data_IF_877671467205
#
_entry.id   IF_877671467205
#
_cell.length_a   1.000
_cell.length_b   1.000
_cell.length_c   1.000
_cell.angle_alpha   90.00
_cell.angle_beta   90.00
_cell.angle_gamma   90.00
#
_symmetry.space_group_name_H-M   'P 1'
#
loop_
_entity.id
_entity.type
_entity.pdbx_description
1 polymer ?
#
# COMPACT_ATOMS: atom_id res chain seq x y z
N UNK A 1 14.00 10.40 1.29
CA UNK A 1 14.53 12.10 1.22
C UNK A 1 15.59 12.26 1.48
N UNK A 2 16.96 11.52 2.06
CA UNK A 2 18.12 11.56 1.57
C UNK A 2 18.49 11.44 0.46
N UNK A 3 18.84 9.63 -0.44
CA UNK A 3 19.15 9.18 -1.46
C UNK A 3 18.62 9.85 -2.67
N UNK A 4 17.09 9.95 -2.60
CA UNK A 4 16.17 10.61 -3.56
C UNK A 4 15.47 11.64 -3.99
N UNK A 5 16.03 12.59 -2.74
CA UNK A 5 15.68 14.03 -2.51
C UNK A 5 14.49 14.17 -2.54
N UNK A 6 13.62 13.20 -2.31
CA UNK A 6 12.04 13.35 -1.62
C UNK A 6 12.10 14.88 -0.95
N UNK A 7 11.21 15.98 -1.04
CA UNK A 7 11.47 16.99 -0.18
C UNK A 7 10.51 17.36 0.73
N UNK A 8 8.84 16.68 -0.15
CA UNK A 8 7.81 17.08 0.61
C UNK A 8 6.73 15.46 0.43
N UNK A 9 6.48 14.97 1.75
CA UNK A 9 5.86 14.00 1.75
C UNK A 9 4.70 14.01 2.38
N UNK A 10 3.65 13.62 1.75
CA UNK A 10 2.57 12.84 2.44
C UNK A 10 2.00 11.77 2.86
N UNK A 11 1.52 11.27 4.06
CA UNK A 11 1.40 10.24 4.62
C UNK A 11 0.02 10.37 4.75
N UNK A 12 -0.47 8.85 3.95
CA UNK A 12 -2.20 8.66 4.24
C UNK A 12 -2.18 7.66 5.20
N UNK A 13 -3.49 7.76 5.83
CA UNK A 13 -3.74 6.37 7.22
C UNK A 13 -5.31 6.58 7.89
N UNK A 14 -5.78 5.70 7.73
CA UNK A 14 -6.96 6.00 8.52
C UNK A 14 -6.39 6.87 10.02
N UNK A 15 -5.58 6.41 10.90
CA UNK A 15 -5.61 7.15 12.12
C UNK A 15 -4.79 8.49 11.87
N UNK A 16 -4.42 8.46 10.94
CA UNK A 16 -3.47 9.96 10.50
C UNK A 16 -2.24 9.73 12.07
N UNK A 17 -2.27 10.89 12.46
CA UNK A 17 -1.72 11.34 13.80
C UNK A 17 -1.91 10.31 14.37
N UNK A 18 -3.48 9.80 14.93
CA UNK A 18 -3.55 9.08 16.28
C UNK A 18 -2.62 7.90 15.93
N UNK A 19 -2.29 7.16 15.37
CA UNK A 19 -1.27 5.96 15.02
C UNK A 19 0.08 6.95 15.60
N UNK A 20 1.04 6.38 16.65
CA UNK A 20 2.03 6.99 17.09
C UNK A 20 3.22 6.67 16.45
N UNK A 21 3.36 4.98 15.59
CA UNK A 21 4.28 4.85 14.21
C UNK A 21 4.37 6.05 13.32
N UNK A 22 2.96 6.89 13.06
CA UNK A 22 2.75 7.57 11.84
C UNK A 22 3.68 8.99 12.27
N UNK A 23 3.40 9.19 13.94
CA UNK A 23 3.89 10.56 14.00
C UNK A 23 5.67 10.33 14.30
N UNK A 24 6.06 9.41 14.55
CA UNK A 24 7.15 8.75 14.80
C UNK A 24 8.48 8.91 13.63
N UNK A 25 7.53 8.16 12.47
CA UNK A 25 7.50 8.46 10.94
C UNK A 25 8.12 9.94 10.49
N UNK A 26 7.16 10.77 11.18
CA UNK A 26 6.82 12.23 10.67
C UNK A 26 8.07 12.87 11.13
N UNK A 27 8.08 12.47 11.93
CA UNK A 27 9.05 13.50 12.60
C UNK A 27 10.69 12.50 12.38
N UNK A 28 10.89 11.82 11.93
CA UNK A 28 12.32 11.02 11.43
C UNK A 28 12.79 11.67 10.08
N UNK A 29 11.26 11.93 9.12
CA UNK A 29 11.26 12.27 8.08
C UNK A 29 11.73 13.94 7.64
N UNK A 30 11.20 14.57 9.06
CA UNK A 30 11.11 16.14 9.19
C UNK A 30 12.59 16.27 9.36
N UNK A 31 13.15 15.59 10.47
CA UNK A 31 14.78 15.44 11.17
C UNK A 31 15.57 15.15 9.59
N UNK A 32 15.28 14.75 8.58
CA UNK A 32 15.79 14.44 7.29
C UNK A 32 16.02 15.84 6.18
N UNK A 33 15.03 16.73 7.01
CA UNK A 33 14.52 17.84 6.31
C UNK A 33 13.76 17.75 4.97
N UNK A 34 12.77 16.72 5.10
CA UNK A 34 11.55 17.08 4.47
C UNK A 34 10.34 17.66 5.22
N UNK A 35 9.41 18.33 4.45
CA UNK A 35 8.26 18.56 4.52
C UNK A 35 7.04 18.39 4.79
N UNK A 36 6.83 17.52 5.62
CA UNK A 36 5.79 16.29 6.15
C UNK A 36 4.36 16.47 6.22
N UNK A 37 3.31 16.20 5.52
CA UNK A 37 2.03 15.80 5.69
C UNK A 37 1.32 14.95 6.12
N UNK A 38 0.32 14.87 7.17
CA UNK A 38 0.13 13.43 7.47
C UNK A 38 -1.57 13.76 7.39
N UNK A 39 -1.86 12.86 7.28
CA UNK A 39 -3.48 13.06 6.41
C UNK A 39 -4.23 11.35 7.10
N UNK A 40 -5.72 11.48 7.78
CA UNK A 40 -6.07 10.98 7.89
C UNK A 40 -7.53 10.50 7.53
N UNK A 41 -7.11 9.46 6.58
CA UNK A 41 -7.90 9.37 5.28
C UNK A 41 -8.19 7.52 5.08
N UNK A 42 -9.12 7.29 4.43
CA UNK A 42 -9.11 5.57 4.16
C UNK A 42 -8.90 5.52 2.28
N UNK A 43 -7.78 5.28 1.76
CA UNK A 43 -7.60 5.47 0.43
C UNK A 43 -8.72 4.11 -0.50
N UNK A 44 -9.43 3.36 0.57
CA UNK A 44 -10.79 2.46 -0.64
C UNK A 44 -12.13 2.98 -0.57
N UNK A 45 -11.32 4.51 0.27
CA UNK A 45 -12.94 5.62 0.01
C UNK A 45 -12.64 6.36 -1.17
N UNK A 46 -13.17 6.40 -2.08
CA UNK A 46 -13.30 7.76 -2.82
C UNK A 46 -12.88 9.08 -2.34
N UNK A 47 -13.78 9.79 -1.26
CA UNK A 47 -13.85 10.76 -0.24
C UNK A 47 -12.38 10.82 -0.07
N UNK A 48 -11.68 9.91 0.69
CA UNK A 48 -10.70 9.27 1.09
C UNK A 48 -9.33 10.15 0.42
N UNK A 49 -9.47 9.48 -1.13
CA UNK A 49 -8.57 9.86 -2.33
C UNK A 49 -8.37 11.45 -2.61
N UNK A 50 -10.16 11.72 -3.09
CA UNK A 50 -10.32 13.18 -2.87
C UNK A 50 -9.90 13.84 -1.31
N UNK A 51 -9.70 13.67 -0.78
CA UNK A 51 -8.82 14.87 1.02
C UNK A 51 -7.88 14.25 0.80
N UNK A 52 -7.04 13.27 0.36
CA UNK A 52 -5.40 13.02 0.71
C UNK A 52 -5.25 14.28 -0.74
N UNK A 53 -5.64 13.93 -2.14
CA UNK A 53 -4.84 14.84 -2.93
C UNK A 53 -5.47 16.51 -2.87
N UNK A 54 -6.36 17.17 -2.12
CA UNK A 54 -6.94 18.13 -1.82
C UNK A 54 -5.78 18.81 -0.96
N UNK A 55 -5.19 17.96 0.01
CA UNK A 55 -3.81 18.78 0.80
C UNK A 55 -2.32 18.46 -0.14
N UNK A 56 -2.43 18.09 -1.55
CA UNK A 56 -1.25 18.46 -2.30
C UNK A 56 -1.08 19.96 -2.30
N UNK A 57 0.32 20.61 -2.36
CA UNK A 57 0.20 21.88 -2.49
C UNK A 57 0.81 22.16 -4.22
N UNK A 58 -0.08 22.69 -4.58
CA UNK A 58 -0.17 23.10 -5.91
C UNK A 58 1.70 23.80 -7.03
N UNK A 59 2.20 24.11 -5.83
CA UNK A 59 3.53 24.55 -6.11
C UNK A 59 4.54 23.46 -6.09
N UNK A 60 4.17 22.12 -5.24
CA UNK A 60 4.95 20.61 -5.12
C UNK A 60 3.95 20.13 -5.73
N UNK A 61 3.88 19.43 -7.40
CA UNK A 61 2.72 18.70 -7.76
C UNK A 61 3.28 17.33 -7.72
N UNK A 62 2.23 16.43 -7.56
CA UNK A 62 2.66 15.09 -7.04
C UNK A 62 3.37 14.34 -8.29
N UNK A 63 4.39 13.92 -7.97
CA UNK A 63 5.41 13.15 -8.98
C UNK A 63 5.42 11.64 -7.97
N UNK A 64 4.79 10.97 -7.09
CA UNK A 64 5.55 9.78 -6.96
C UNK A 64 3.81 9.41 -5.61
N UNK A 65 3.48 8.48 -6.56
CA UNK A 65 2.56 7.42 -5.11
C UNK A 65 3.49 6.06 -5.04
N UNK A 66 3.17 5.84 -3.46
CA UNK A 66 3.71 4.91 -2.91
C UNK A 66 2.40 4.03 -2.01
N UNK A 67 1.92 3.21 -2.71
CA UNK A 67 0.45 2.17 -1.53
C UNK A 67 1.06 1.00 -1.06
N UNK A 68 1.49 1.05 -0.08
CA UNK A 68 1.97 0.39 1.16
C UNK A 68 0.85 -0.66 1.92
N UNK A 69 -0.56 -0.08 2.08
CA UNK A 69 -1.10 -0.44 2.85
C UNK A 69 -2.10 -2.02 2.07
N UNK A 70 -2.54 -2.38 3.75
CA UNK A 70 -2.71 -4.01 3.57
C UNK A 70 -3.72 -5.04 4.52
N UNK A 71 -4.24 -5.94 4.50
CA UNK A 71 -5.09 -6.20 5.44
C UNK A 71 -4.69 -7.55 5.31
N UNK A 72 -4.63 -8.86 6.19
CA UNK A 72 -4.62 -9.96 6.47
C UNK A 72 -5.93 -10.46 7.27
N UNK A 73 -6.24 -11.10 6.72
CA UNK A 73 -7.24 -12.32 7.47
C UNK A 73 -7.28 -13.42 6.71
N UNK A 74 -6.32 -14.19 7.17
CA UNK A 74 -5.96 -15.61 6.44
C UNK A 74 -7.02 -16.56 6.79
N UNK A 75 -7.36 -17.65 6.15
CA UNK A 75 -8.03 -18.60 6.43
C UNK A 75 -8.26 -19.69 5.27
N UNK A 76 -8.29 -20.60 5.69
CA UNK A 76 -8.91 -21.79 4.72
C UNK A 76 -9.78 -21.68 3.55
N UNK A 77 -9.69 -22.00 2.60
CA UNK A 77 -10.67 -21.43 1.21
C UNK A 77 -12.24 -21.86 0.89
N UNK A 78 -12.05 -23.23 1.60
CA UNK A 78 -13.55 -23.20 2.25
C UNK A 78 -14.11 -22.52 3.32
N UNK A 79 -13.42 -21.92 3.87
CA UNK A 79 -14.31 -20.51 4.94
C UNK A 79 -14.09 -19.74 4.81
N UNK A 80 -13.37 -19.06 3.41
CA UNK A 80 -13.61 -17.70 3.19
C UNK A 80 -14.98 -17.27 2.63
N UNK A 81 -15.22 -16.01 3.21
CA UNK A 81 -16.45 -15.46 3.20
C UNK A 81 -16.37 -14.02 2.39
N UNK A 82 -17.66 -13.58 2.30
CA UNK A 82 -17.27 -11.84 1.95
C UNK A 82 -16.43 -10.70 3.14
N UNK A 83 -17.00 -11.49 4.55
CA UNK A 83 -16.30 -10.81 5.63
C UNK A 83 -14.58 -10.83 5.41
N UNK A 84 -14.10 -12.05 4.69
CA UNK A 84 -12.69 -12.09 4.94
C UNK A 84 -12.30 -11.91 3.69
N UNK A 85 -12.69 -11.63 2.71
CA UNK A 85 -12.57 -11.29 1.09
C UNK A 85 -12.31 -9.37 1.55
N UNK A 86 -13.22 -8.99 1.40
CA UNK A 86 -13.84 -7.34 1.13
C UNK A 86 -12.90 -6.62 1.93
N UNK A 87 -12.23 -6.72 3.40
CA UNK A 87 -11.25 -5.74 3.74
C UNK A 87 -10.13 -5.98 3.11
N UNK A 88 -9.49 -6.74 2.86
CA UNK A 88 -8.61 -7.30 1.68
C UNK A 88 -8.34 -6.92 0.68
N UNK A 89 -9.37 -7.04 -0.43
CA UNK A 89 -9.59 -6.34 -1.43
C UNK A 89 -9.80 -4.62 -1.54
N UNK A 90 -10.39 -4.27 -0.61
CA UNK A 90 -10.44 -2.56 -0.27
C UNK A 90 -9.46 -2.17 0.12
N UNK A 91 -8.21 -2.72 0.93
CA UNK A 91 -7.27 -2.18 1.23
C UNK A 91 -6.14 -2.24 0.12
N UNK A 92 -6.18 -2.91 -0.92
CA UNK A 92 -5.22 -3.43 -1.73
C UNK A 92 -5.74 -2.77 -3.32
N UNK A 93 -6.57 -3.78 -3.78
CA UNK A 93 -6.83 -4.11 -5.56
C UNK A 93 -7.97 -2.23 -5.64
N UNK A 94 -9.07 -1.99 -4.34
CA UNK A 94 -9.41 -1.42 -4.45
C UNK A 94 -8.95 0.23 -4.23
N UNK A 95 -8.06 0.44 -3.37
CA UNK A 95 -7.63 1.74 -3.27
C UNK A 95 -6.70 1.72 -3.98
N UNK A 96 -6.32 1.06 -4.72
CA UNK A 96 -5.03 1.03 -5.88
C UNK A 96 -6.35 1.70 -6.96
N UNK A 97 -7.16 0.85 -7.57
CA UNK A 97 -7.83 1.54 -8.13
C UNK A 97 -8.30 2.60 -8.54
N UNK A 98 -8.86 3.28 -7.42
CA UNK A 98 -9.11 4.53 -6.92
C UNK A 98 -7.86 5.58 -6.96
N UNK A 99 -6.88 4.99 -6.44
CA UNK A 99 -5.17 6.03 -6.89
C UNK A 99 -4.95 5.83 -8.06
N UNK A 100 -5.17 5.28 -9.12
CA UNK A 100 -4.91 4.91 -10.32
C UNK A 100 -5.66 6.20 -11.15
N UNK A 101 -7.38 5.61 -11.11
CA UNK A 101 -7.92 6.69 -11.44
C UNK A 101 -7.84 8.35 -11.66
N UNK A 102 -7.55 8.73 -10.15
CA UNK A 102 -7.32 10.03 -9.42
C UNK A 102 -5.98 10.74 -10.00
N UNK A 103 -5.22 9.52 -10.24
CA UNK A 103 -4.13 10.08 -10.84
C UNK A 103 -3.71 10.09 -12.63
N UNK A 104 -4.39 9.55 -12.90
CA UNK A 104 -4.84 9.99 -14.56
C UNK A 104 -3.69 10.52 -15.28
N UNK A 105 -4.31 11.70 -15.39
CA UNK A 105 -4.24 12.46 -15.98
C UNK A 105 -3.07 13.58 -15.24
N UNK A 106 -2.18 12.89 -13.99
CA UNK A 106 -1.21 13.74 -13.35
C UNK A 106 -0.05 12.85 -13.95
N UNK A 107 1.09 14.16 -14.33
CA UNK A 107 2.68 13.25 -14.87
C UNK A 107 3.20 12.83 -13.93
N UNK A 108 3.11 11.64 -13.30
CA UNK A 108 3.75 11.34 -12.48
C UNK A 108 5.34 10.48 -12.86
N UNK A 109 5.92 10.56 -11.95
CA UNK A 109 7.46 9.90 -12.38
C UNK A 109 7.02 8.50 -11.78
N UNK A 110 6.50 7.94 -10.79
CA UNK A 110 6.14 6.62 -10.05
C UNK A 110 4.98 6.34 -9.67
N UNK A 111 4.24 5.03 -9.96
CA UNK A 111 3.73 4.76 -9.42
C UNK A 111 3.91 3.76 -8.85
N UNK A 112 4.14 3.37 -7.38
CA UNK A 112 4.97 2.00 -7.15
C UNK A 112 3.24 1.43 -6.37
N UNK A 113 3.35 0.12 -5.71
CA UNK A 113 2.52 -0.60 -5.15
C UNK A 113 2.95 -1.65 -4.81
N UNK A 114 3.24 -1.79 -3.22
CA UNK A 114 3.58 -3.34 -2.66
C UNK A 114 2.61 -4.32 -2.58
N UNK A 115 3.01 -5.03 -3.82
CA UNK A 115 2.51 -6.46 -3.68
C UNK A 115 3.48 -7.61 -3.10
N UNK A 116 2.93 -8.66 -2.85
CA UNK A 116 3.30 -9.86 -2.33
C UNK A 116 3.81 -11.17 -3.60
N UNK A 117 4.74 -11.68 -3.12
CA UNK A 117 5.11 -13.16 -4.13
C UNK A 117 4.04 -14.03 -3.71
N UNK A 118 3.32 -14.12 -2.72
CA UNK A 118 2.13 -14.66 -2.43
C UNK A 118 0.98 -14.63 -4.16
N UNK A 119 0.80 -13.71 -4.30
CA UNK A 119 0.34 -13.55 -5.71
C UNK A 119 0.71 -13.94 -6.87
N UNK A 120 1.94 -14.35 -6.78
CA UNK A 120 2.22 -15.23 -7.91
C UNK A 120 2.45 -16.90 -7.60
N UNK A 121 2.97 -17.22 -6.52
CA UNK A 121 3.09 -18.31 -6.03
C UNK A 121 1.67 -18.98 -5.03
N UNK A 122 1.17 -18.07 -4.71
CA UNK A 122 0.24 -18.26 -3.70
C UNK A 122 0.40 -18.54 -2.06
N UNK A 123 -0.12 -18.76 -1.09
CA UNK A 123 0.26 -18.71 0.16
C UNK A 123 -0.92 -19.48 0.95
N UNK A 124 -0.21 -20.70 1.62
CA UNK A 124 -1.32 -21.66 2.27
C UNK A 124 -2.53 -20.76 3.42
N UNK A 125 -3.16 -21.28 3.47
CA UNK A 125 -4.38 -19.86 4.13
C UNK A 125 -4.52 -18.38 3.77
N UNK A 126 -4.31 -18.11 2.62
CA UNK A 126 -3.93 -16.39 1.80
C UNK A 126 -4.31 -16.50 0.57
N UNK A 127 -5.57 -17.85 -0.09
CA UNK A 127 -6.04 -17.18 -1.13
C UNK A 127 -6.43 -15.68 -1.64
N UNK A 128 -7.40 -15.49 -0.25
CA UNK A 128 -7.61 -13.77 -0.40
C UNK A 128 -6.17 -12.56 -0.57
N UNK A 129 -5.69 -12.83 -0.10
CA UNK A 129 -4.59 -11.93 0.03
C UNK A 129 -3.61 -12.56 -1.03
N UNK A 130 -3.81 -13.14 -1.99
CA UNK A 130 -2.97 -13.52 -3.10
C UNK A 130 -3.67 -13.36 -4.24
N UNK A 131 -5.24 -13.44 -4.35
CA UNK A 131 -5.49 -12.96 -5.28
C UNK A 131 -5.81 -11.15 -5.30
N UNK A 132 -5.86 -10.75 -3.99
CA UNK A 132 -5.58 -9.42 -3.93
C UNK A 132 -4.36 -8.77 -4.53
N UNK A 133 -3.38 -8.87 -4.37
CA UNK A 133 -1.72 -9.23 -4.50
C UNK A 133 -1.46 -8.99 -6.29
N UNK A 134 -2.73 -10.37 -6.99
CA UNK A 134 -2.33 -10.88 -8.56
C UNK A 134 -3.35 -9.22 -8.78
N UNK A 135 -4.32 -8.99 -8.41
CA UNK A 135 -5.14 -7.89 -8.75
C UNK A 135 -4.15 -6.86 -8.78
N UNK A 136 -3.27 -6.58 -8.23
CA UNK A 136 -2.51 -5.45 -7.83
C UNK A 136 -1.41 -5.27 -9.48
N UNK A 137 -0.92 -6.25 -9.22
CA UNK A 137 -0.04 -6.55 -10.29
C UNK A 137 -0.49 -6.77 -11.87
N UNK A 138 -1.76 -7.10 -11.81
CA UNK A 138 -2.53 -6.48 -13.12
C UNK A 138 -2.78 -5.07 -13.46
N UNK A 139 -3.28 -4.73 -12.25
CA UNK A 139 -3.40 -2.84 -12.25
C UNK A 139 -2.35 -2.25 -12.44
N UNK A 140 -1.11 -2.91 -12.36
CA UNK A 140 -0.34 -2.07 -12.78
C UNK A 140 0.27 -1.97 -14.31
N UNK A 141 0.07 -3.61 -14.62
CA UNK A 141 0.03 -4.07 -15.72
C UNK A 141 -1.05 -3.29 -16.68
N UNK A 142 -1.91 -3.09 -16.52
CA UNK A 142 -2.91 -1.98 -17.32
C UNK A 142 -2.48 -0.97 -17.80
N UNK A 143 -1.93 -0.19 -16.41
CA UNK A 143 -1.42 1.08 -16.35
C UNK A 143 -0.30 1.68 -16.90
N UNK A 144 0.98 0.71 -17.07
CA UNK A 144 1.80 0.71 -17.55
C UNK A 144 1.45 0.42 -19.54
N UNK A 145 0.70 -0.42 -19.62
CA UNK A 145 -0.64 -0.19 -21.35
C UNK A 145 -1.07 0.90 -22.07
N UNK A 146 -1.36 1.17 -20.69
CA UNK A 146 -1.76 2.92 -21.05
C UNK A 146 -0.51 4.32 -21.01
N UNK A 147 0.43 3.61 -21.30
CA UNK A 147 2.16 4.63 -21.43
C UNK A 147 2.08 5.23 -19.91
N UNK A 148 1.34 4.74 -18.76
CA UNK A 148 1.92 5.12 -17.80
C UNK A 148 2.62 4.68 -16.63
N UNK A 149 3.35 5.43 -15.61
CA UNK A 149 4.14 4.52 -14.88
C UNK A 149 3.28 3.78 -13.63
N UNK A 150 4.08 2.64 -13.66
CA UNK A 150 3.60 1.98 -12.99
C UNK A 150 4.53 0.53 -12.63
N UNK A 151 5.02 0.31 -11.13
CA UNK A 151 5.60 -0.63 -10.60
C UNK A 151 5.08 -1.76 -9.61
N UNK A 152 4.89 -2.20 -9.74
CA UNK A 152 4.33 -4.22 -8.57
C UNK A 152 6.03 -4.08 -7.83
N UNK A 153 5.71 -4.30 -6.71
CA UNK A 153 7.03 -4.79 -6.26
C UNK A 153 6.67 -6.35 -5.23
N UNK A 154 6.90 -7.46 -5.88
CA UNK A 154 6.12 -8.63 -4.90
C UNK A 154 7.02 -9.02 -4.15
N UNK A 155 7.43 -8.60 -2.85
CA UNK A 155 7.51 -8.62 -1.98
C UNK A 155 7.40 -10.10 -1.42
N UNK A 156 8.80 -10.93 -1.21
CA UNK A 156 8.62 -11.77 -0.35
C UNK A 156 8.45 -11.85 1.60
N UNK A 157 8.53 -12.59 2.27
CA UNK A 157 8.38 -12.38 3.80
C UNK A 157 9.30 -11.55 4.35
N UNK A 158 8.85 -10.71 5.33
CA UNK A 158 9.77 -9.79 5.93
C UNK A 158 10.55 -10.61 6.62
N UNK A 159 11.53 -10.59 6.88
CA UNK A 159 12.36 -10.56 8.76
C UNK A 159 11.87 -9.44 9.35
N UNK A 160 11.31 -9.72 10.23
CA UNK A 160 11.12 -8.51 11.35
C UNK A 160 12.03 -8.55 12.63
N UNK A 161 13.06 -7.58 12.65
CA UNK A 161 14.12 -7.64 13.19
C UNK A 161 13.95 -6.94 14.83
N UNK A 162 12.63 -7.69 15.04
CA UNK A 162 12.21 -7.10 16.50
C UNK A 162 10.86 -7.50 16.92
N UNK A 163 10.07 -8.31 16.06
CA UNK A 163 9.11 -8.72 16.33
C UNK A 163 8.76 -10.80 16.89
N UNK A 164 9.16 -11.13 17.69
CA UNK A 164 8.43 -12.03 18.38
C UNK A 164 6.99 -12.69 18.21
N UNK A 165 6.64 -12.66 17.08
CA UNK A 165 5.00 -12.41 16.25
C UNK A 165 5.16 -13.57 14.62
N UNK A 166 5.80 -14.78 15.22
CA UNK A 166 5.36 -15.76 14.73
C UNK A 166 5.15 -16.08 13.59
N UNK A 167 5.62 -16.19 12.67
CA UNK A 167 5.87 -17.61 11.47
C UNK A 167 5.65 -18.16 12.05
N UNK A 168 4.63 -19.19 12.58
CA UNK A 168 4.68 -20.41 12.89
C UNK A 168 4.51 -21.44 11.46
N UNK A 169 5.32 -21.67 11.00
CA UNK A 169 5.86 -22.75 10.19
C UNK A 169 6.29 -24.09 11.08
N UNK A 170 5.18 -24.61 11.19
CA UNK A 170 4.61 -25.59 11.96
C UNK A 170 5.80 -27.13 11.27
N UNK A 171 7.08 -27.15 12.07
CA UNK A 171 7.71 -27.99 12.06
C UNK A 171 6.71 -29.57 12.22
N UNK A 172 6.43 -30.04 11.75
CA UNK A 172 6.31 -30.93 11.84
C UNK A 172 7.27 -32.39 12.01
N UNK A 173 7.17 -32.50 13.34
CA UNK A 173 8.19 -34.12 13.68
C UNK A 173 7.39 -35.24 13.88
N UNK A 174 7.83 -36.07 12.69
CA UNK A 174 8.03 -37.27 13.22
C UNK A 174 7.19 -38.31 12.35
#
# INVERSE_FOLDING_TARGET
VTVNGARHVLLASRRGEKNPATVELADELQLLGASVTVVAADVSDPRGVDLILSKLDPRHPLGTVVHTAGVLRDSVMARLDSASLAPVFAAKTRAVALLDEATRSMNLDDFIVCSSAAGTFGALGQANYAAANAGLDALCHNRRMAGLPATSLAWGPWVAQNTAASVGVGASSG
#
